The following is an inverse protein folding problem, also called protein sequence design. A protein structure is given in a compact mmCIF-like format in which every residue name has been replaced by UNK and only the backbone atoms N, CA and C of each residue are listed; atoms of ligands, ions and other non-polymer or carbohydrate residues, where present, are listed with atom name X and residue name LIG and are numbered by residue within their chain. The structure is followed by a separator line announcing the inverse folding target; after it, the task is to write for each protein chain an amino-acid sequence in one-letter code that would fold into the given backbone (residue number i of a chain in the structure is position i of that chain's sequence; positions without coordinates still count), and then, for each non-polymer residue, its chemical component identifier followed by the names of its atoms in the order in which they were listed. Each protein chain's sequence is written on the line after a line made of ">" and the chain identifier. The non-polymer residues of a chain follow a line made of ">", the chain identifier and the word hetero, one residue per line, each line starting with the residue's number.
data_IF_825418009827
#
_entry.id   IF_825418009827
#
_cell.length_a   1.000
_cell.length_b   1.000
_cell.length_c   1.000
_cell.angle_alpha   90.00
_cell.angle_beta   90.00
_cell.angle_gamma   90.00
#
_symmetry.space_group_name_H-M   'P 1'
#
loop_
_entity.id
_entity.type
_entity.pdbx_description
1 polymer ?
#
# COMPACT_ATOMS: atom_id res chain seq x y z
N UNK A 1 14.65 39.96 30.28
CA UNK A 1 13.82 39.09 29.45
C UNK A 1 14.71 38.08 28.28
N UNK A 2 15.13 37.03 28.44
CA UNK A 2 15.90 36.20 27.38
C UNK A 2 14.89 36.57 25.84
N UNK A 3 16.10 37.04 25.09
CA UNK A 3 16.25 36.91 23.65
C UNK A 3 16.16 35.67 23.17
N UNK A 4 14.61 35.30 22.18
CA UNK A 4 14.52 34.35 21.36
C UNK A 4 14.94 34.39 20.50
N UNK A 5 16.28 33.53 20.29
CA UNK A 5 17.26 32.99 18.79
C UNK A 5 15.98 31.78 18.08
N UNK A 6 16.29 32.60 16.85
CA UNK A 6 15.77 31.88 15.73
C UNK A 6 17.03 30.70 14.83
N UNK A 7 16.96 29.72 14.36
CA UNK A 7 17.74 29.62 13.10
C UNK A 7 17.23 30.26 12.04
N UNK A 8 18.50 30.38 10.87
CA UNK A 8 18.65 31.51 10.02
C UNK A 8 17.69 30.49 9.04
N UNK A 9 16.60 31.91 8.49
CA UNK A 9 15.72 31.02 7.82
C UNK A 9 16.50 30.35 6.27
N UNK A 10 16.44 29.15 6.13
CA UNK A 10 16.26 28.62 4.60
C UNK A 10 16.35 29.55 3.47
N UNK A 11 17.18 29.63 2.83
CA UNK A 11 17.41 29.93 1.35
C UNK A 11 17.57 29.15 0.01
N UNK A 12 16.53 29.07 -0.67
CA UNK A 12 16.38 28.28 -1.74
C UNK A 12 17.74 28.47 -2.48
N UNK A 13 19.07 27.72 -2.78
CA UNK A 13 20.19 28.03 -3.26
C UNK A 13 20.36 26.32 -3.94
N UNK A 14 20.67 26.83 -5.70
CA UNK A 14 20.41 25.68 -5.99
C UNK A 14 21.83 24.76 -5.95
N UNK A 15 20.79 23.57 -6.18
CA UNK A 15 22.29 22.85 -5.78
C UNK A 15 23.35 22.65 -7.40
N UNK A 16 24.61 22.73 -7.46
CA UNK A 16 25.35 22.76 -8.67
C UNK A 16 25.96 21.10 -9.05
N UNK A 17 25.29 20.46 -8.73
CA UNK A 17 25.54 19.02 -9.11
C UNK A 17 24.25 17.77 -8.45
N UNK A 18 23.45 16.66 -9.51
CA UNK A 18 22.36 16.32 -8.68
C UNK A 18 23.18 15.50 -7.44
N UNK A 19 22.07 15.32 -6.83
CA UNK A 19 21.78 14.66 -5.32
C UNK A 19 21.56 13.73 -5.40
N UNK A 20 22.01 12.37 -5.12
CA UNK A 20 21.39 11.28 -5.27
C UNK A 20 20.33 11.21 -3.99
N UNK A 21 19.16 12.13 -4.61
CA UNK A 21 17.77 12.06 -3.82
C UNK A 21 17.40 10.54 -2.98
N UNK A 22 17.90 9.41 -3.99
CA UNK A 22 17.61 7.86 -3.00
C UNK A 22 18.22 7.78 -1.71
N UNK A 23 20.08 8.47 -1.71
CA UNK A 23 20.12 8.49 -0.19
C UNK A 23 19.99 8.90 0.72
N UNK A 24 18.79 9.48 0.53
CA UNK A 24 17.66 9.78 1.37
C UNK A 24 16.73 8.80 2.23
N UNK A 25 16.73 8.08 1.62
CA UNK A 25 15.48 6.78 1.58
C UNK A 25 16.38 6.04 2.70
N UNK A 26 15.86 5.69 4.66
CA UNK A 26 16.60 4.54 5.27
C UNK A 26 16.47 3.46 5.15
N UNK A 27 17.71 2.43 5.65
CA UNK A 27 17.98 1.35 4.96
C UNK A 27 16.48 0.66 5.96
N UNK A 28 15.69 0.47 6.67
CA UNK A 28 14.73 0.03 7.69
C UNK A 28 13.36 0.53 6.85
N UNK A 29 13.20 1.24 5.31
CA UNK A 29 12.23 2.16 4.83
C UNK A 29 10.84 0.85 4.75
N UNK A 30 10.00 0.88 5.01
CA UNK A 30 8.95 -0.20 4.30
C UNK A 30 9.31 -0.14 2.84
N UNK A 31 9.59 1.20 2.04
CA UNK A 31 9.98 1.02 1.02
C UNK A 31 11.09 -0.78 0.04
N UNK A 32 11.80 -0.26 0.68
CA UNK A 32 12.67 -1.28 0.68
C UNK A 32 12.40 -3.07 1.25
N UNK A 33 11.59 -3.15 1.66
CA UNK A 33 10.92 -4.64 2.14
C UNK A 33 9.99 -4.73 1.28
N UNK A 34 9.20 -3.86 0.62
CA UNK A 34 8.16 -4.21 -0.58
C UNK A 34 8.86 -4.45 -1.64
N UNK A 35 10.13 -3.74 -2.04
CA UNK A 35 10.92 -4.26 -2.95
C UNK A 35 11.38 -5.58 -2.84
N UNK A 36 11.96 -5.70 -1.77
CA UNK A 36 12.74 -7.46 -1.60
C UNK A 36 11.41 -8.60 -1.75
N UNK A 37 10.53 -8.01 -0.78
CA UNK A 37 9.15 -9.21 -1.08
C UNK A 37 8.97 -9.61 -2.65
N UNK A 38 8.22 -8.05 -2.93
CA UNK A 38 7.87 -8.45 -4.87
C UNK A 38 9.74 -8.97 -5.58
N UNK A 39 10.65 -8.72 -4.69
CA UNK A 39 11.47 -9.48 -6.56
C UNK A 39 11.86 -10.97 -6.11
N UNK A 40 11.15 -11.62 -4.52
CA UNK A 40 11.04 -13.38 -4.41
C UNK A 40 10.02 -13.58 -4.94
N UNK A 41 8.69 -13.01 -5.52
CA UNK A 41 7.41 -13.24 -5.92
C UNK A 41 7.55 -14.21 -7.37
N UNK A 42 6.89 -15.15 -7.17
CA UNK A 42 6.65 -15.91 -9.02
C UNK A 42 5.58 -15.35 -9.43
N UNK A 43 6.13 -14.32 -10.59
CA UNK A 43 5.14 -13.50 -11.40
C UNK A 43 4.67 -13.79 -12.71
N UNK A 44 5.36 -14.74 -13.33
CA UNK A 44 5.41 -15.74 -14.62
C UNK A 44 4.22 -15.91 -14.90
N UNK A 45 3.19 -16.28 -14.51
CA UNK A 45 1.48 -16.35 -14.50
C UNK A 45 1.03 -14.96 -15.25
N UNK A 46 1.68 -13.72 -14.46
CA UNK A 46 1.13 -12.27 -15.05
C UNK A 46 1.60 -12.31 -16.12
N UNK A 47 3.06 -12.20 -16.20
CA UNK A 47 4.49 -12.14 -17.56
C UNK A 47 3.41 -12.83 -18.86
N UNK A 48 3.02 -14.04 -17.94
CA UNK A 48 2.71 -15.27 -19.68
C UNK A 48 1.17 -14.61 -20.26
N UNK A 49 0.53 -13.15 -19.64
CA UNK A 49 -0.88 -12.45 -20.10
C UNK A 49 -0.27 -11.48 -21.06
N UNK A 50 1.34 -11.14 -21.58
CA UNK A 50 1.64 -10.41 -22.36
C UNK A 50 2.04 -11.07 -23.30
N UNK A 51 1.08 -10.28 -24.30
CA UNK A 51 1.44 -10.60 -25.99
C UNK A 51 2.78 -9.46 -26.27
N UNK A 52 3.32 -10.26 -27.41
CA UNK A 52 4.18 -9.44 -27.84
C UNK A 52 3.66 -8.64 -28.90
N UNK A 53 4.08 -7.42 -29.40
CA UNK A 53 3.86 -6.63 -30.98
C UNK A 53 3.35 -4.98 -30.04
N UNK A 54 3.35 -3.96 -30.62
CA UNK A 54 2.75 -2.47 -30.47
C UNK A 54 3.80 -2.04 -29.70
N UNK A 55 2.99 -0.94 -28.87
CA UNK A 55 4.15 -0.22 -28.00
C UNK A 55 4.49 -1.01 -26.78
N UNK A 56 5.77 -0.65 -26.19
CA UNK A 56 6.25 -1.53 -24.52
C UNK A 56 5.56 -0.91 -23.55
N UNK A 57 5.50 -2.40 -22.90
CA UNK A 57 4.39 -1.76 -21.73
C UNK A 57 5.57 -1.75 -20.75
N UNK A 58 5.05 -1.12 -19.23
CA UNK A 58 6.10 -1.48 -18.08
C UNK A 58 6.35 -2.90 -17.63
N UNK A 59 7.38 -2.88 -17.08
CA UNK A 59 7.32 -4.18 -16.83
C UNK A 59 6.31 -4.78 -15.31
N UNK A 60 5.57 -5.83 -15.44
CA UNK A 60 4.68 -5.98 -14.57
C UNK A 60 4.87 -5.86 -13.08
N UNK A 61 6.51 -6.66 -12.93
CA UNK A 61 7.22 -6.49 -11.37
C UNK A 61 7.41 -4.75 -10.96
N UNK A 62 7.47 -4.18 -11.86
CA UNK A 62 7.58 -2.68 -11.02
C UNK A 62 6.16 -2.05 -10.84
N UNK A 63 5.00 -2.31 -11.82
CA UNK A 63 3.77 -1.93 -11.38
C UNK A 63 3.26 -2.41 -10.28
N UNK A 64 3.31 -4.01 -9.68
CA UNK A 64 2.86 -4.72 -8.63
C UNK A 64 3.74 -3.70 -7.18
N UNK A 65 4.79 -3.68 -7.41
CA UNK A 65 5.46 -3.20 -6.14
C UNK A 65 5.44 -1.59 -6.23
N UNK A 66 4.90 -0.75 -7.00
CA UNK A 66 4.15 0.53 -6.67
C UNK A 66 2.90 0.17 -6.63
N UNK A 67 2.15 -0.58 -6.69
CA UNK A 67 0.31 -0.75 -6.37
C UNK A 67 0.33 -1.04 -4.94
N UNK A 68 1.48 -2.32 -4.38
CA UNK A 68 1.28 -2.89 -3.22
C UNK A 68 1.75 -1.78 -1.61
N UNK A 69 3.13 -0.73 -2.67
CA UNK A 69 3.50 -0.11 -1.92
C UNK A 69 2.82 1.11 -1.49
N UNK A 70 2.05 1.59 -2.45
CA UNK A 70 0.17 2.37 -2.34
C UNK A 70 -0.75 2.16 -1.48
N UNK A 71 -0.90 0.26 -1.25
CA UNK A 71 -2.07 0.15 -0.45
C UNK A 71 -1.23 0.16 0.81
N UNK A 72 -0.18 -0.56 0.94
CA UNK A 72 0.41 0.08 2.45
C UNK A 72 0.36 1.72 3.14
N UNK A 73 0.45 2.59 2.07
CA UNK A 73 0.64 3.50 2.48
C UNK A 73 -0.72 4.49 2.48
N UNK A 74 -2.08 3.59 2.39
CA UNK A 74 -3.69 3.72 2.34
C UNK A 74 -3.86 4.63 1.16
N UNK A 75 -2.74 4.17 0.01
CA UNK A 75 -3.49 5.01 -1.79
C UNK A 75 -4.37 4.08 -2.57
N UNK A 76 -5.33 4.30 -2.49
CA UNK A 76 -5.92 3.45 -3.35
C UNK A 76 -6.56 3.95 -5.20
N UNK A 77 -6.36 5.19 -4.77
CA UNK A 77 -7.05 5.82 -6.22
C UNK A 77 -5.59 5.68 -7.23
N UNK A 78 -6.05 5.84 -8.00
CA UNK A 78 -4.78 5.65 -9.70
C UNK A 78 -4.02 7.06 -9.52
N UNK A 79 -4.97 7.89 -10.10
CA UNK A 79 -4.55 9.25 -9.82
C UNK A 79 -3.87 10.32 -8.65
N UNK A 80 -3.94 9.39 -7.83
CA UNK A 80 -3.42 9.66 -6.52
C UNK A 80 -1.58 8.83 -6.39
N UNK A 81 -2.10 7.53 -6.88
CA UNK A 81 -0.70 6.67 -7.14
C UNK A 81 0.29 7.47 -8.49
N UNK A 82 -0.64 7.45 -9.28
CA UNK A 82 -0.10 8.72 -10.86
C UNK A 82 1.15 10.03 -10.40
N UNK A 83 -0.08 10.10 -9.46
CA UNK A 83 0.53 11.83 -8.76
C UNK A 83 1.65 11.31 -7.72
N UNK A 84 1.87 10.50 -6.74
CA UNK A 84 2.93 9.97 -6.27
C UNK A 84 3.80 9.51 -6.51
N UNK A 85 4.17 8.84 -8.05
CA UNK A 85 4.70 8.76 -9.01
C UNK A 85 6.10 10.07 -9.36
N UNK A 86 5.09 10.83 -9.30
CA UNK A 86 5.60 12.31 -9.98
C UNK A 86 6.24 12.93 -8.41
N UNK A 87 5.90 12.99 -7.48
CA UNK A 87 6.28 13.78 -6.30
C UNK A 87 6.50 12.95 -4.81
N UNK A 88 6.90 11.89 -5.14
CA UNK A 88 7.11 10.90 -3.78
C UNK A 88 8.14 10.38 -4.24
N UNK A 89 9.69 10.09 -3.47
CA UNK A 89 10.99 9.87 -3.40
C UNK A 89 10.62 8.41 -3.33
N UNK A 90 9.67 7.80 -2.55
CA UNK A 90 9.64 6.34 -2.64
C UNK A 90 8.94 5.55 -3.79
N UNK A 91 8.23 6.32 -4.28
CA UNK A 91 7.40 5.43 -5.47
C UNK A 91 8.42 5.99 -6.29
N UNK A 92 9.22 7.03 -6.93
CA UNK A 92 10.54 7.55 -7.84
C UNK A 92 11.21 6.08 -8.02
N UNK A 93 11.74 5.66 -6.62
CA UNK A 93 12.59 4.61 -6.12
C UNK A 93 11.86 3.28 -6.81
N UNK A 94 11.00 3.08 -6.22
CA UNK A 94 10.29 2.09 -6.64
C UNK A 94 9.92 1.79 -8.16
N UNK A 95 9.40 2.44 -9.18
CA UNK A 95 9.38 2.78 -9.96
C UNK A 95 10.58 3.23 -10.94
N UNK A 96 11.70 3.38 -10.74
CA UNK A 96 12.58 3.69 -11.39
C UNK A 96 12.50 5.25 -12.10
N UNK A 97 12.22 6.04 -11.38
CA UNK A 97 11.65 7.37 -12.02
C UNK A 97 10.67 6.95 -13.25
N UNK A 98 9.88 5.29 -13.48
CA UNK A 98 8.49 5.08 -14.64
C UNK A 98 7.37 5.90 -13.94
N UNK A 99 6.46 6.37 -14.80
CA UNK A 99 5.55 7.46 -14.24
C UNK A 99 4.79 6.69 -15.34
N UNK A 100 3.92 6.17 -14.62
CA UNK A 100 2.85 5.01 -16.13
C UNK A 100 1.68 5.66 -15.37
N UNK A 101 0.69 6.39 -16.11
CA UNK A 101 -0.47 7.33 -15.98
C UNK A 101 -1.47 6.30 -15.29
N UNK A 102 -2.78 6.85 -14.51
CA UNK A 102 -3.90 6.58 -14.22
C UNK A 102 -4.33 5.42 -14.92
N UNK A 103 -4.49 5.47 -16.23
CA UNK A 103 -5.31 4.29 -16.63
C UNK A 103 -4.32 3.31 -16.99
N UNK A 104 -3.02 3.10 -16.93
CA UNK A 104 -2.19 2.13 -17.21
C UNK A 104 -2.23 1.93 -16.22
N UNK A 105 -2.25 2.11 -14.69
CA UNK A 105 -2.28 1.23 -13.31
C UNK A 105 -3.63 1.08 -13.01
N UNK A 106 -4.40 1.39 -13.47
CA UNK A 106 -6.28 1.16 -13.40
C UNK A 106 -6.59 -0.19 -14.33
N UNK A 107 -5.59 -0.06 -16.05
CA UNK A 107 -5.84 -1.36 -16.67
C UNK A 107 -5.31 -2.42 -16.29
N UNK A 108 -3.62 -2.49 -15.41
CA UNK A 108 -2.71 -3.55 -15.05
C UNK A 108 -3.66 -3.90 -13.58
N UNK A 109 -3.85 -3.19 -12.63
CA UNK A 109 -5.30 -3.38 -11.23
C UNK A 109 -6.15 -4.15 -11.96
N UNK A 110 -7.14 -4.09 -12.71
CA UNK A 110 -8.60 -4.03 -13.20
C UNK A 110 -8.39 -5.29 -13.68
N UNK A 111 -7.54 -5.45 -14.87
CA UNK A 111 -7.43 -6.40 -16.21
C UNK A 111 -6.40 -7.48 -15.79
N UNK A 112 -5.45 -7.42 -15.65
CA UNK A 112 -3.87 -8.00 -15.15
C UNK A 112 -3.76 -8.57 -14.13
N UNK A 113 -3.75 -8.02 -13.35
CA UNK A 113 -3.86 -8.47 -11.59
C UNK A 113 -5.53 -9.15 -11.71
N UNK A 114 -6.54 -9.03 -11.89
CA UNK A 114 -8.09 -9.80 -11.69
C UNK A 114 -7.26 -11.44 -11.79
N UNK A 115 -7.94 -11.97 -11.09
CA UNK A 115 -7.65 -13.48 -10.39
C UNK A 115 -6.32 -13.47 -9.36
N UNK A 116 -5.41 -13.16 -9.91
CA UNK A 116 -3.99 -13.18 -9.06
C UNK A 116 -4.05 -12.15 -7.87
N UNK A 117 -4.56 -11.15 -7.80
CA UNK A 117 -4.33 -10.01 -6.43
C UNK A 117 -4.08 -11.03 -4.77
N UNK A 118 -5.03 -11.90 -5.24
CA UNK A 118 -5.65 -12.63 -3.63
C UNK A 118 -4.16 -13.83 -3.37
N UNK A 119 -3.41 -14.67 -4.65
CA UNK A 119 -2.92 -15.19 -4.49
C UNK A 119 -1.57 -14.69 -4.29
N UNK A 120 -0.93 -13.91 -5.17
CA UNK A 120 0.08 -12.66 -4.43
C UNK A 120 -0.14 -12.11 -3.04
N UNK A 121 -1.36 -11.77 -2.63
CA UNK A 121 -1.09 -10.96 -1.42
C UNK A 121 -0.81 -12.01 -0.35
N UNK A 122 -1.62 -13.47 -0.95
CA UNK A 122 -1.29 -14.38 0.84
C UNK A 122 0.00 -15.06 0.49
N UNK A 123 0.80 -14.92 -0.60
CA UNK A 123 2.73 -14.92 -0.78
C UNK A 123 3.01 -14.10 -0.07
N UNK A 124 2.95 -12.67 -0.29
CA UNK A 124 3.56 -12.11 0.10
C UNK A 124 3.14 -12.19 2.02
N UNK A 125 2.22 -12.15 2.43
CA UNK A 125 1.88 -12.04 3.76
C UNK A 125 2.74 -13.59 4.54
N UNK A 126 2.47 -14.66 3.62
CA UNK A 126 3.69 -15.93 4.00
C UNK A 126 5.08 -15.42 4.08
N UNK A 127 5.60 -14.66 2.74
CA UNK A 127 7.13 -14.16 2.86
C UNK A 127 7.39 -13.26 4.22
N UNK A 128 6.59 -12.23 4.60
CA UNK A 128 6.66 -11.43 5.88
C UNK A 128 6.96 -12.36 6.97
N UNK A 129 5.95 -13.29 6.99
CA UNK A 129 5.86 -14.34 8.21
C UNK A 129 6.86 -15.43 8.05
N UNK A 130 7.54 -16.10 7.12
CA UNK A 130 8.99 -16.46 7.24
C UNK A 130 10.49 -15.23 7.27
N UNK A 131 9.74 -14.17 7.04
CA UNK A 131 10.96 -13.26 7.48
C UNK A 131 10.92 -13.03 9.12
N UNK A 132 9.78 -13.24 9.63
CA UNK A 132 9.62 -12.88 10.85
C UNK A 132 9.22 -11.47 10.76
N UNK A 133 8.64 -10.82 10.11
CA UNK A 133 7.92 -9.23 9.70
C UNK A 133 6.39 -9.48 10.79
N UNK A 134 5.98 -10.44 10.34
CA UNK A 134 4.53 -10.77 11.04
C UNK A 134 4.21 -12.30 11.30
N UNK A 135 3.42 -12.23 12.74
CA UNK A 135 3.17 -13.04 13.47
C UNK A 135 1.84 -13.61 13.10
N UNK A 136 1.46 -14.93 12.59
CA UNK A 136 0.19 -15.90 12.47
C UNK A 136 -0.26 -15.90 13.28
N UNK A 137 0.14 -16.30 14.51
CA UNK A 137 -0.36 -17.22 15.93
C UNK A 137 -1.76 -16.24 16.44
N UNK A 138 -1.85 -14.82 16.38
CA UNK A 138 -2.57 -14.31 17.47
C UNK A 138 -3.36 -13.59 15.76
N UNK A 139 -4.67 -13.55 15.38
CA UNK A 139 -5.14 -12.61 13.99
C UNK A 139 -6.54 -11.49 14.92
N UNK A 140 -6.20 -10.49 14.83
CA UNK A 140 -6.79 -9.02 15.16
C UNK A 140 -7.63 -9.15 13.92
N UNK A 141 -9.26 -8.79 14.21
CA UNK A 141 -10.32 -8.87 13.75
C UNK A 141 -10.92 -7.50 13.87
N UNK A 142 -10.42 -6.38 13.57
CA UNK A 142 -11.50 -5.00 13.43
C UNK A 142 -12.70 -5.10 13.03
N UNK A 143 -13.64 -5.08 13.33
CA UNK A 143 -15.11 -5.04 12.81
C UNK A 143 -15.56 -3.60 12.72
N UNK A 144 -15.63 -3.07 11.10
CA UNK A 144 -16.19 -1.57 11.29
C UNK A 144 -17.67 -2.10 11.03
N UNK A 145 -18.41 -1.43 11.91
CA UNK A 145 -19.99 -1.80 12.02
C UNK A 145 -20.27 -0.49 11.05
N UNK A 146 -20.73 -1.29 9.99
CA UNK A 146 -21.13 0.51 8.88
C UNK A 146 -23.24 0.22 9.19
N UNK A 147 -23.37 1.58 9.36
CA UNK A 147 -24.97 1.77 9.03
C UNK A 147 -25.18 1.10 8.04
N UNK A 148 -26.05 -0.12 7.53
CA UNK A 148 -26.89 -0.02 6.79
C UNK A 148 -27.88 0.43 6.92
N UNK A 149 -29.32 0.81 5.86
CA UNK A 149 -30.53 1.27 6.44
C UNK A 149 -31.48 0.41 6.92
N UNK A 150 -30.75 -0.39 7.57
CA UNK A 150 -31.38 -1.82 8.84
C UNK A 150 -32.13 -0.90 9.69
N UNK A 151 -33.28 -0.83 10.32
CA UNK A 151 -33.88 -0.02 11.65
C UNK A 151 -33.53 0.03 12.62
N UNK A 152 -33.06 1.30 13.63
CA UNK A 152 -31.86 1.49 14.46
C UNK A 152 -32.37 0.37 16.24
N UNK A 153 -33.60 -0.51 15.47
CA UNK A 153 -33.81 -1.66 16.72
C UNK A 153 -33.52 -3.06 16.44
N UNK A 154 -33.19 -3.64 15.00
CA UNK A 154 -33.18 -4.78 14.61
C UNK A 154 -31.82 -5.62 15.58
N UNK A 155 -31.01 -4.52 16.34
CA UNK A 155 -29.58 -5.09 16.70
C UNK A 155 -29.28 -4.55 17.64
N UNK A 156 -29.72 -5.59 19.29
CA UNK A 156 -29.37 -5.26 20.72
C UNK A 156 -28.11 -5.82 21.18
N UNK A 157 -27.27 -5.24 22.11
CA UNK A 157 -25.86 -5.08 22.29
C UNK A 157 -25.68 -6.45 23.34
N UNK A 158 -24.62 -7.46 23.37
CA UNK A 158 -24.57 -8.60 23.87
C UNK A 158 -25.02 -8.45 25.65
N UNK A 159 -24.07 -7.16 25.95
CA UNK A 159 -24.64 -6.90 27.30
C UNK A 159 -26.10 -5.96 27.63
N UNK A 160 -26.72 -5.50 26.90
CA UNK A 160 -28.28 -5.09 27.01
C UNK A 160 -28.72 -6.72 27.04
N UNK A 161 -28.28 -7.46 26.23
CA UNK A 161 -29.05 -9.16 26.02
C UNK A 161 -29.34 -9.48 27.85
N UNK A 162 -28.29 -9.69 27.92
CA UNK A 162 -27.52 -10.59 28.89
C UNK A 162 -28.37 -9.51 30.72
N UNK A 163 -28.22 -8.06 30.40
CA UNK A 163 -29.29 -7.59 31.39
C UNK A 163 -30.45 -7.48 31.35
N UNK A 164 -30.99 -8.04 30.08
CA UNK A 164 -32.59 -7.81 30.40
C UNK A 164 -33.02 -9.16 30.50
N UNK A 165 -31.80 -10.46 30.22
CA UNK A 165 -32.70 -11.58 30.25
C UNK A 165 -33.02 -11.74 31.79
N UNK A 166 -32.07 -11.49 32.90
CA UNK A 166 -31.99 -11.77 33.84
C UNK A 166 -33.22 -11.69 34.69
N UNK A 167 -33.45 -10.41 34.03
CA UNK A 167 -35.22 -10.11 34.51
C UNK A 167 -36.11 -10.51 34.12
N UNK A 168 -35.77 -11.02 33.01
CA UNK A 168 -37.16 -12.32 32.12
C UNK A 168 -37.25 -13.16 32.71
N UNK A 169 -36.17 -13.86 33.68
CA UNK A 169 -35.98 -14.91 34.07
C UNK A 169 -36.60 -15.26 35.74
N UNK A 170 -36.76 -13.78 36.32
CA UNK A 170 -36.49 -14.05 38.10
C UNK A 170 -38.50 -13.21 37.93
#
# INVERSE_FOLDING_TARGET
>A
MANILFKALPSNSPSLFPEDIFAKIPAGHPVRLVNEVVEKLNIDPIIGQYKGGGTTGFHPRMMIKVLFYAYLSNIYSCRKIERALQENIYFMWLSGHSTPDYRTINYFRGKRLKGHIQSLFAEVVRLLAELGYVSLKVQYIDGTKIESAAGRYTFVWKGSVEKNKVKLEA
#
